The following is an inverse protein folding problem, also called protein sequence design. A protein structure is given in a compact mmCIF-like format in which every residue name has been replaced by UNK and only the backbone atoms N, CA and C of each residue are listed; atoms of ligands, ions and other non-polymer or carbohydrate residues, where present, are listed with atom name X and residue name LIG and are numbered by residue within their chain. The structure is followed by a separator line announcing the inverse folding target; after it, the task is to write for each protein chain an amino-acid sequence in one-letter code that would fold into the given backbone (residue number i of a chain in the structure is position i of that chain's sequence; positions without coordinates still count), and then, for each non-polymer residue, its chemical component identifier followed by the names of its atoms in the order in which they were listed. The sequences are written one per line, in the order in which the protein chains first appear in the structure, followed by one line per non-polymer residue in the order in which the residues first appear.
data_IF_934392595922
#
_entry.id   IF_934392595922
#
_cell.length_a   1.000
_cell.length_b   1.000
_cell.length_c   1.000
_cell.angle_alpha   90.00
_cell.angle_beta   90.00
_cell.angle_gamma   90.00
#
_symmetry.space_group_name_H-M   'P 1'
#
loop_
_entity.id
_entity.type
_entity.pdbx_description
1 polymer ?
#
# COMPACT_ATOMS: atom_id res chain seq x y z
N UNK A 1 -7.68 -1.71 -13.07
CA UNK A 1 -8.52 -3.13 -13.97
C UNK A 1 -7.97 -4.15 -13.29
N UNK A 2 -7.00 -4.44 -12.74
CA UNK A 2 -6.62 -5.98 -12.18
C UNK A 2 -7.35 -5.87 -10.55
N UNK A 3 -7.83 -5.15 -10.46
CA UNK A 3 -8.95 -6.12 -9.01
C UNK A 3 -10.15 -6.13 -9.51
N UNK A 4 -10.46 -5.00 -10.57
CA UNK A 4 -12.38 -4.70 -11.34
C UNK A 4 -13.19 -4.48 -9.61
N UNK A 5 -12.58 -3.76 -8.84
CA UNK A 5 -13.54 -3.94 -7.73
C UNK A 5 -13.77 -4.87 -7.23
N UNK A 6 -13.09 -5.76 -6.99
CA UNK A 6 -13.49 -7.05 -5.89
C UNK A 6 -12.22 -6.51 -5.02
N UNK A 7 -12.56 -6.15 -3.70
CA UNK A 7 -11.83 -6.10 -2.60
C UNK A 7 -10.78 -7.07 -2.24
N UNK A 8 -11.09 -8.15 -2.46
CA UNK A 8 -10.16 -9.66 -1.68
C UNK A 8 -8.96 -9.38 -3.32
N UNK A 9 -8.99 -9.63 -4.23
CA UNK A 9 -8.26 -9.39 -5.39
C UNK A 9 -7.30 -7.87 -5.32
N UNK A 10 -8.18 -6.80 -4.27
CA UNK A 10 -6.92 -5.56 -4.22
C UNK A 10 -6.08 -5.86 -2.63
N UNK A 11 -6.47 -6.56 -1.90
CA UNK A 11 -5.74 -6.90 -0.92
C UNK A 11 -4.59 -7.50 -1.25
N UNK A 12 -4.55 -8.40 -2.21
CA UNK A 12 -4.17 -9.83 -2.42
C UNK A 12 -2.79 -8.68 -3.21
N UNK A 13 -2.76 -8.20 -4.06
CA UNK A 13 -2.26 -6.80 -4.96
C UNK A 13 -1.57 -6.02 -3.94
N UNK A 14 -1.73 -5.46 -2.92
CA UNK A 14 -1.35 -4.49 -2.07
C UNK A 14 -0.76 -5.03 -0.94
N UNK A 15 -0.60 -6.84 -0.91
CA UNK A 15 -0.15 -7.56 0.15
C UNK A 15 -0.67 -7.22 1.51
N UNK A 16 -1.76 -6.72 1.71
CA UNK A 16 -2.37 -7.13 3.03
C UNK A 16 -3.51 -8.33 3.21
N UNK A 17 -3.41 -8.60 4.22
CA UNK A 17 -4.10 -9.58 5.14
C UNK A 17 -5.84 -9.54 4.70
N UNK A 18 -5.95 -10.98 4.19
CA UNK A 18 -7.74 -10.65 3.71
C UNK A 18 -8.82 -10.47 4.58
N UNK A 19 -9.77 -9.43 4.50
CA UNK A 19 -10.57 -8.71 5.13
C UNK A 19 -10.08 -7.29 5.81
N UNK A 20 -9.07 -7.13 5.17
CA UNK A 20 -8.40 -5.87 5.74
C UNK A 20 -8.70 -4.24 5.28
N UNK A 21 -9.82 -4.54 4.08
CA UNK A 21 -9.87 -3.64 3.19
C UNK A 21 -11.55 -3.22 3.64
N UNK A 22 -12.07 -4.33 4.05
CA UNK A 22 -13.56 -5.21 4.24
C UNK A 22 -14.55 -5.14 2.84
N UNK A 23 -15.72 -4.99 2.69
CA UNK A 23 -16.22 -4.90 1.83
C UNK A 23 -16.72 -3.57 1.24
N UNK A 24 -16.26 -2.36 1.80
CA UNK A 24 -16.30 -1.64 0.76
C UNK A 24 -15.27 -0.23 0.90
N UNK A 25 -14.10 -0.81 0.39
CA UNK A 25 -13.05 0.41 0.50
C UNK A 25 -12.98 1.35 0.57
N UNK A 26 -12.64 2.64 1.13
CA UNK A 26 -12.14 3.82 1.11
C UNK A 26 -10.91 4.50 0.39
N UNK A 27 -11.53 5.02 -1.21
CA UNK A 27 -10.18 5.85 -1.70
C UNK A 27 -9.66 6.87 -1.06
N UNK A 28 -8.52 7.35 -0.67
CA UNK A 28 -8.24 8.56 -0.32
C UNK A 28 -7.48 9.54 -1.42
N UNK A 29 -8.01 10.40 -2.69
CA UNK A 29 -7.37 10.86 -3.53
C UNK A 29 -6.81 11.95 -2.78
N UNK A 30 -5.36 12.85 -2.76
CA UNK A 30 -4.84 13.74 -2.11
C UNK A 30 -5.21 14.87 -3.71
N UNK A 31 -5.38 16.26 -3.30
CA UNK A 31 -5.82 17.14 -4.57
C UNK A 31 -4.24 17.88 -4.96
N UNK A 32 -3.11 17.60 -4.14
CA UNK A 32 -1.96 18.18 -4.73
C UNK A 32 -0.75 17.08 -3.91
N UNK A 33 0.62 16.82 -4.82
CA UNK A 33 1.53 15.89 -3.96
C UNK A 33 2.56 16.49 -4.47
N UNK A 34 3.32 16.98 -3.76
CA UNK A 34 4.79 17.46 -3.22
C UNK A 34 5.54 16.41 -2.76
N UNK A 35 7.45 16.36 -3.31
CA UNK A 35 8.08 15.87 -2.51
C UNK A 35 8.20 14.47 -2.21
N UNK A 36 6.94 13.82 -3.06
CA UNK A 36 7.23 12.45 -2.78
C UNK A 36 8.44 11.64 -3.06
N UNK A 37 8.53 10.70 -2.14
CA UNK A 37 9.66 9.75 -2.51
C UNK A 37 9.51 8.73 -1.10
N UNK A 38 10.80 7.38 -1.80
CA UNK A 38 10.45 5.96 -1.54
C UNK A 38 11.04 5.94 -0.25
N UNK A 39 10.00 5.62 0.71
CA UNK A 39 9.88 5.59 2.02
C UNK A 39 11.36 4.58 2.72
N UNK A 40 12.27 5.32 3.59
CA UNK A 40 13.75 5.01 4.14
C UNK A 40 14.27 3.72 4.69
N UNK A 41 12.75 3.42 5.64
CA UNK A 41 12.91 2.60 7.02
C UNK A 41 12.83 2.89 8.03
N UNK A 42 13.01 4.16 8.00
CA UNK A 42 13.07 4.78 9.70
C UNK A 42 12.31 5.96 9.83
N UNK A 43 11.14 6.28 8.96
CA UNK A 43 9.75 6.38 9.47
C UNK A 43 9.16 5.95 10.23
N UNK A 44 8.07 6.33 11.18
CA UNK A 44 7.38 5.44 11.84
C UNK A 44 6.01 4.14 11.32
N UNK A 45 5.81 4.34 10.26
CA UNK A 45 5.17 3.02 9.95
C UNK A 45 6.27 1.86 8.76
N UNK A 46 7.30 2.73 8.63
CA UNK A 46 8.16 1.06 8.41
C UNK A 46 8.70 0.55 9.06
N UNK A 47 9.13 1.57 9.91
CA UNK A 47 10.03 0.86 11.24
C UNK A 47 9.35 -0.45 12.03
N UNK A 48 8.28 -0.11 12.22
CA UNK A 48 7.20 -1.11 13.06
C UNK A 48 6.90 -1.85 12.19
N UNK A 49 6.88 -2.14 10.80
CA UNK A 49 6.34 -3.08 10.39
C UNK A 49 7.19 -4.03 9.32
N UNK A 50 7.03 -5.20 9.45
CA UNK A 50 7.58 -6.12 8.82
C UNK A 50 7.92 -6.36 7.61
N UNK A 51 6.32 -5.95 7.07
CA UNK A 51 5.93 -6.03 5.49
C UNK A 51 7.13 -5.15 4.69
N UNK A 52 7.74 -4.01 5.89
CA UNK A 52 8.04 -2.85 4.70
C UNK A 52 9.54 -3.19 4.21
N UNK A 53 10.05 -2.93 3.19
CA UNK A 53 10.65 -3.74 2.39
C UNK A 53 11.41 -2.47 1.60
N UNK A 54 13.39 -2.16 1.42
CA UNK A 54 13.91 -0.72 0.57
C UNK A 54 13.04 -1.29 -1.09
N UNK A 55 12.92 -0.10 -1.72
CA UNK A 55 13.09 -0.32 -3.14
C UNK A 55 11.18 0.55 -3.91
N UNK A 56 10.84 0.68 -2.86
CA UNK A 56 9.42 1.67 -3.19
C UNK A 56 8.23 0.56 -3.62
N UNK A 57 7.97 -0.64 -2.85
CA UNK A 57 7.34 -1.25 -3.66
C UNK A 57 6.44 -2.12 -2.17
N UNK A 58 4.97 -2.14 -1.63
CA UNK A 58 4.64 -3.12 -1.05
C UNK A 58 4.60 -4.50 -1.13
N UNK A 59 4.79 -5.52 -0.25
CA UNK A 59 5.55 -6.78 0.30
C UNK A 59 4.31 -7.36 0.96
N UNK A 60 3.85 -8.62 0.45
CA UNK A 60 4.21 -9.45 -1.05
C UNK A 60 3.20 -8.74 -2.31
N UNK A 61 3.10 -7.94 -2.08
CA UNK A 61 1.87 -7.35 -3.02
C UNK A 61 2.27 -7.18 -4.39
N UNK A 62 4.13 -6.11 -4.39
CA UNK A 62 4.56 -5.85 -5.22
C UNK A 62 4.24 -4.49 -6.20
N UNK A 63 3.44 -3.20 -5.14
CA UNK A 63 2.50 -2.35 -6.05
C UNK A 63 3.63 -1.66 -5.76
N UNK A 64 3.99 -0.15 -6.39
CA UNK A 64 4.57 0.85 -6.13
C UNK A 64 4.13 1.92 -4.73
N UNK A 65 5.57 2.66 -3.75
CA UNK A 65 4.93 2.65 -2.66
C UNK A 65 5.45 3.81 -2.43
N UNK A 66 5.28 4.87 -1.90
CA UNK A 66 5.67 6.85 -1.67
C UNK A 66 5.18 7.04 -0.65
N UNK A 67 6.15 8.34 -0.16
CA UNK A 67 5.59 9.06 0.63
C UNK A 67 6.01 10.31 1.12
#
# INVERSE_FOLDING_TARGET
KEADGNPRKLEALLGLDEGSLGDSPKLVLPQEVHNYRIPDGNEGGSRANPQWRPGGKTYPGGVPEAV
#
